data_IF_082002369904
#
_entry.id   IF_082002369904
#
_cell.length_a   1.000
_cell.length_b   1.000
_cell.length_c   1.000
_cell.angle_alpha   90.00
_cell.angle_beta   90.00
_cell.angle_gamma   90.00
#
_symmetry.space_group_name_H-M   'P 1'
#
loop_
_entity.id
_entity.type
_entity.pdbx_description
1 polymer ?
#
# COMPACT_ATOMS: atom_id res chain seq x y z
N UNK A 1 25.92 33.70 -19.18
CA UNK A 1 24.93 32.93 -18.70
C UNK A 1 25.31 31.62 -18.03
N UNK A 2 24.78 31.33 -16.70
CA UNK A 2 25.37 30.13 -15.72
C UNK A 2 24.41 28.97 -16.72
N UNK A 3 25.47 28.16 -16.96
CA UNK A 3 25.18 26.65 -17.10
C UNK A 3 23.66 26.32 -16.64
N UNK A 4 22.93 25.98 -17.74
CA UNK A 4 20.98 25.42 -16.87
C UNK A 4 21.18 24.06 -17.00
N UNK A 5 22.00 23.28 -17.04
CA UNK A 5 22.49 21.84 -16.26
C UNK A 5 23.86 21.47 -16.11
N UNK A 6 23.45 20.29 -15.24
CA UNK A 6 24.83 19.76 -14.45
C UNK A 6 24.89 19.01 -15.54
N UNK A 7 26.82 18.92 -15.71
CA UNK A 7 27.86 18.38 -16.57
C UNK A 7 27.84 17.14 -16.12
N UNK A 8 27.21 15.54 -16.16
CA UNK A 8 27.43 15.02 -15.35
C UNK A 8 29.52 14.48 -15.47
N UNK A 9 29.39 14.14 -14.28
CA UNK A 9 30.95 13.71 -14.38
C UNK A 9 31.21 12.41 -14.96
N UNK A 10 32.70 12.84 -15.64
CA UNK A 10 33.46 11.83 -16.59
C UNK A 10 34.44 11.40 -15.94
N UNK A 11 35.15 9.77 -15.76
CA UNK A 11 33.75 9.16 -16.56
C UNK A 11 32.28 8.97 -15.39
N UNK A 12 31.60 8.62 -16.15
CA UNK A 12 30.12 7.99 -15.31
C UNK A 12 30.76 7.17 -13.98
N UNK A 13 30.08 6.72 -12.92
CA UNK A 13 29.76 6.20 -11.94
C UNK A 13 29.33 4.86 -12.67
N UNK A 14 30.00 3.90 -12.01
CA UNK A 14 29.68 2.26 -12.71
C UNK A 14 27.76 1.95 -11.96
N UNK A 15 26.95 1.53 -12.55
CA UNK A 15 25.67 1.68 -12.15
C UNK A 15 25.53 0.48 -10.94
N UNK A 16 25.03 1.11 -10.29
CA UNK A 16 24.55 0.58 -8.60
C UNK A 16 24.03 -1.11 -8.90
N UNK A 17 24.57 -1.51 -7.85
CA UNK A 17 23.80 -2.99 -7.31
C UNK A 17 22.33 -2.58 -6.83
N UNK A 18 21.88 -2.80 -8.30
CA UNK A 18 20.04 -2.56 -7.76
C UNK A 18 19.85 -3.58 -6.82
N UNK A 19 20.12 -4.86 -6.60
CA UNK A 19 19.90 -5.69 -5.57
C UNK A 19 20.19 -5.20 -4.27
N UNK A 20 21.34 -5.42 -4.10
CA UNK A 20 22.10 -4.36 -2.73
C UNK A 20 21.33 -3.24 -2.48
N UNK A 21 20.79 -2.23 -3.45
CA UNK A 21 20.04 -0.73 -3.35
C UNK A 21 18.60 -1.38 -2.58
N UNK A 22 17.90 -2.29 -3.45
CA UNK A 22 16.44 -2.60 -2.49
C UNK A 22 16.76 -3.65 -1.27
N UNK A 23 17.50 -3.88 -1.37
CA UNK A 23 17.82 -4.65 0.06
C UNK A 23 18.13 -3.96 1.01
N UNK A 24 18.98 -2.77 0.84
CA UNK A 24 19.30 -1.66 1.81
C UNK A 24 18.09 -1.02 2.24
N UNK A 25 17.45 -0.30 1.49
CA UNK A 25 15.94 0.01 1.21
C UNK A 25 14.91 -0.46 1.75
N UNK A 26 14.82 -1.83 2.07
CA UNK A 26 13.99 -2.70 2.55
C UNK A 26 14.51 -2.93 4.15
N UNK A 27 15.59 -2.32 3.86
CA UNK A 27 15.96 -2.59 5.68
C UNK A 27 16.42 -1.37 5.92
N UNK A 28 16.50 -0.02 5.74
CA UNK A 28 15.96 1.34 6.13
C UNK A 28 14.32 1.36 6.26
N UNK A 29 13.42 1.08 5.90
CA UNK A 29 12.06 0.90 5.83
C UNK A 29 11.89 0.32 7.06
N UNK A 30 12.26 -1.06 7.04
CA UNK A 30 11.88 -2.39 8.07
C UNK A 30 12.99 -1.62 9.42
N UNK A 31 13.06 -0.78 9.90
CA UNK A 31 14.59 -0.61 11.10
C UNK A 31 13.57 0.37 11.56
N UNK A 32 12.85 1.65 10.62
CA UNK A 32 12.80 3.18 10.91
C UNK A 32 10.93 2.57 11.22
N UNK A 33 10.48 1.88 10.43
CA UNK A 33 9.00 1.61 10.51
C UNK A 33 8.94 -0.42 10.78
N UNK A 34 8.76 -0.91 12.02
CA UNK A 34 8.91 -1.97 11.90
C UNK A 34 7.64 -2.57 12.22
N UNK A 35 7.25 -3.96 11.58
CA UNK A 35 5.96 -3.92 11.73
C UNK A 35 5.12 -5.07 12.95
N UNK A 36 5.53 -4.15 14.30
CA UNK A 36 5.22 -3.76 15.78
C UNK A 36 4.18 -2.92 16.00
N UNK A 37 3.02 -3.51 16.91
CA UNK A 37 2.36 -2.46 17.33
C UNK A 37 2.74 -2.01 18.24
N UNK A 38 3.35 -0.56 18.21
CA UNK A 38 3.69 0.11 19.39
C UNK A 38 2.71 1.02 20.21
N UNK A 39 2.54 1.35 21.31
CA UNK A 39 1.60 1.69 22.34
C UNK A 39 1.54 2.83 21.95
N UNK A 40 1.48 3.51 20.82
CA UNK A 40 0.96 5.07 20.32
C UNK A 40 -0.02 4.53 19.78
N UNK A 41 -1.27 5.59 20.02
CA UNK A 41 -2.35 5.35 20.44
C UNK A 41 -2.95 6.30 19.12
N UNK A 42 -2.14 7.21 18.17
CA UNK A 42 -2.56 8.36 17.26
C UNK A 42 -2.20 8.29 15.82
N UNK A 43 -1.97 6.84 14.93
CA UNK A 43 -1.55 7.08 13.49
C UNK A 43 -2.85 6.57 12.77
N UNK A 44 -2.73 8.01 11.97
CA UNK A 44 -3.77 7.90 10.72
C UNK A 44 -3.07 6.95 9.47
N UNK A 45 -3.59 6.31 9.27
CA UNK A 45 -2.99 5.24 7.84
C UNK A 45 -3.80 5.99 6.80
N UNK A 46 -3.26 5.60 5.76
CA UNK A 46 -3.89 6.70 4.35
C UNK A 46 -3.52 5.14 3.20
N UNK A 47 -3.99 3.93 3.30
CA UNK A 47 -4.12 3.14 2.20
C UNK A 47 -2.36 2.55 1.71
N UNK A 48 -2.23 2.63 0.50
CA UNK A 48 -1.22 3.03 -0.62
C UNK A 48 -0.33 4.17 -0.70
N UNK A 49 -0.85 5.33 0.36
CA UNK A 49 -0.18 6.53 0.30
C UNK A 49 0.91 6.46 1.29
N UNK A 50 0.22 5.97 2.79
CA UNK A 50 1.11 6.43 3.31
C UNK A 50 0.56 5.35 4.65
N UNK A 51 1.71 4.48 5.43
CA UNK A 51 1.15 3.64 6.42
C UNK A 51 1.87 2.21 6.61
N UNK A 52 1.37 1.06 7.13
CA UNK A 52 1.89 -0.75 7.16
C UNK A 52 0.78 -0.82 5.45
N UNK A 53 -0.26 -0.51 5.26
CA UNK A 53 -0.41 -1.07 4.45
C UNK A 53 0.34 -0.72 2.55
N UNK A 54 0.74 0.22 2.83
CA UNK A 54 1.62 0.76 1.57
C UNK A 54 2.99 0.05 1.89
N UNK A 55 3.61 -0.33 3.00
CA UNK A 55 4.54 -1.43 3.29
C UNK A 55 4.32 -2.87 2.85
N UNK A 56 3.30 -3.44 2.96
CA UNK A 56 2.06 -4.08 2.72
C UNK A 56 2.26 -4.61 1.44
N UNK A 57 2.00 -3.77 0.40
CA UNK A 57 1.80 -3.47 -1.34
C UNK A 57 2.86 -3.74 -1.73
N UNK A 58 4.19 -3.12 -0.55
CA UNK A 58 5.42 -3.39 -1.71
C UNK A 58 5.88 -4.56 -1.66
N UNK A 59 5.95 -5.32 -0.05
CA UNK A 59 6.46 -6.74 0.28
C UNK A 59 5.45 -7.49 -0.34
N UNK A 60 4.28 -7.77 -0.93
CA UNK A 60 3.37 -8.26 -1.64
C UNK A 60 4.13 -8.14 -2.92
N UNK A 61 4.33 -7.22 -3.59
CA UNK A 61 4.86 -7.20 -4.93
C UNK A 61 5.75 -7.64 -5.23
N UNK A 62 7.15 -7.24 -4.10
CA UNK A 62 8.34 -8.18 -4.14
C UNK A 62 8.07 -9.21 -4.45
N UNK A 63 7.21 -10.12 -3.46
CA UNK A 63 6.75 -11.53 -3.28
C UNK A 63 6.66 -12.11 -4.45
N UNK A 64 5.47 -11.55 -5.33
CA UNK A 64 5.23 -12.17 -6.81
C UNK A 64 6.77 -12.03 -7.76
N UNK A 65 7.36 -10.65 -7.83
CA UNK A 65 8.35 -11.14 -8.57
C UNK A 65 9.77 -11.16 -8.68
N UNK A 66 9.75 -11.91 -7.14
CA UNK A 66 11.07 -12.69 -6.73
C UNK A 66 10.83 -13.66 -5.38
N UNK A 67 9.74 -14.49 -6.11
CA UNK A 67 9.32 -15.76 -5.19
C UNK A 67 10.40 -16.58 -3.98
N UNK A 68 11.28 -16.09 -4.40
CA UNK A 68 12.53 -16.94 -3.76
C UNK A 68 13.32 -16.18 -2.94
N UNK A 69 13.07 -14.82 -2.95
CA UNK A 69 13.77 -13.77 -1.90
C UNK A 69 13.47 -13.80 -0.74
N UNK A 70 14.40 -13.90 0.11
CA UNK A 70 14.02 -13.80 1.41
C UNK A 70 14.31 -12.27 1.84
N UNK A 71 14.01 -12.02 2.84
CA UNK A 71 14.66 -10.70 4.00
C UNK A 71 14.88 -10.89 5.13
N UNK A 72 16.18 -10.90 5.55
CA UNK A 72 16.20 -10.70 7.29
C UNK A 72 15.85 -12.57 7.34
N UNK A 73 16.10 -13.57 6.40
CA UNK A 73 15.79 -14.82 6.97
C UNK A 73 14.31 -15.11 6.55
N UNK A 74 13.39 -13.91 6.13
CA UNK A 74 12.19 -14.65 6.01
C UNK A 74 11.33 -14.54 4.71
N UNK A 75 10.57 -15.22 4.22
CA UNK A 75 9.89 -14.49 2.41
C UNK A 75 9.11 -13.75 3.19
N UNK A 76 9.53 -12.56 1.54
CA UNK A 76 8.60 -11.97 1.85
C UNK A 76 7.35 -11.52 1.82
N UNK A 77 6.39 -12.48 1.12
CA UNK A 77 4.71 -12.67 1.40
C UNK A 77 4.68 -12.63 3.49
N UNK A 78 5.54 -13.12 4.23
CA UNK A 78 5.30 -13.39 5.15
C UNK A 78 5.50 -11.58 6.10
N UNK A 79 6.11 -11.14 5.35
CA UNK A 79 6.25 -9.75 5.50
C UNK A 79 5.47 -8.40 5.17
N UNK A 80 4.77 -9.27 3.70
CA UNK A 80 3.38 -8.46 3.91
C UNK A 80 2.31 -8.40 4.52
N UNK A 81 2.04 -9.77 5.30
CA UNK A 81 1.38 -10.30 5.91
C UNK A 81 1.53 -8.92 7.25
N UNK A 82 2.55 -9.48 7.72
CA UNK A 82 2.61 -8.59 9.15
C UNK A 82 2.55 -7.14 9.17
N UNK A 83 3.01 -6.40 7.90
CA UNK A 83 2.69 -5.42 7.86
C UNK A 83 1.30 -5.27 7.28
N UNK A 84 0.74 -6.16 7.52
CA UNK A 84 -0.82 -5.59 6.85
C UNK A 84 -2.00 -5.77 7.96
N UNK A 85 -1.16 -6.68 8.78
CA UNK A 85 -2.19 -6.80 10.40
C UNK A 85 -1.96 -5.80 11.25
N UNK A 86 -1.20 -4.46 11.46
CA UNK A 86 -1.08 -3.65 11.63
C UNK A 86 -2.62 -2.94 11.24
N UNK A 87 -3.05 -2.58 10.22
CA UNK A 87 -3.77 -1.71 9.70
C UNK A 87 -5.61 -2.44 9.76
N UNK A 88 -5.33 -4.14 10.55
CA UNK A 88 -6.70 -4.78 11.09
C UNK A 88 -7.99 -4.13 11.49
N UNK A 89 -6.99 -3.20 12.30
CA UNK A 89 -8.21 -1.97 13.38
C UNK A 89 -8.94 -1.10 12.45
N UNK A 90 -8.90 -1.07 11.28
CA UNK A 90 -9.56 -0.19 10.36
C UNK A 90 -10.99 -1.16 9.72
N UNK A 91 -10.31 -2.77 9.51
CA UNK A 91 -11.72 -3.42 8.85
C UNK A 91 -13.19 -3.53 9.63
N UNK A 92 -13.84 -3.83 8.95
CA UNK A 92 -15.07 -4.21 9.68
C UNK A 92 -14.97 -5.29 11.16
N UNK A 93 -15.51 -4.36 12.47
CA UNK A 93 -15.51 -5.11 13.89
C UNK A 93 -14.23 -4.72 14.47
N UNK A 94 -13.06 -3.89 13.86
CA UNK A 94 -12.16 -3.33 14.77
C UNK A 94 -12.32 -1.82 15.41
N UNK A 95 -11.61 -1.36 16.04
CA UNK A 95 -11.37 -0.29 17.50
C UNK A 95 -11.23 0.97 16.96
N UNK A 96 -10.74 1.11 15.28
CA UNK A 96 -10.17 2.37 14.94
C UNK A 96 -11.52 3.20 14.12
N UNK A 97 -11.55 4.30 14.16
CA UNK A 97 -12.14 4.93 13.61
C UNK A 97 -11.98 5.14 12.16
N UNK A 98 -12.82 3.97 11.49
CA UNK A 98 -13.32 3.53 10.15
C UNK A 98 -12.73 5.52 9.06
N UNK A 99 -11.89 5.55 8.20
CA UNK A 99 -12.34 6.31 7.31
C UNK A 99 -13.50 6.14 6.51
N UNK A 100 -14.43 7.12 6.49
CA UNK A 100 -14.97 6.91 5.52
C UNK A 100 -15.68 6.53 4.05
N UNK A 101 -16.11 5.88 3.50
CA UNK A 101 -15.72 5.28 2.15
C UNK A 101 -16.83 6.09 1.68
N UNK A 102 -16.49 7.40 0.65
CA UNK A 102 -17.49 7.87 0.10
C UNK A 102 -17.31 7.93 -1.67
N UNK A 103 -17.82 8.98 -2.44
CA UNK A 103 -17.40 9.09 -3.31
C UNK A 103 -16.24 10.26 -3.53
N UNK A 104 -16.17 10.81 -2.71
CA UNK A 104 -14.59 11.59 -2.22
C UNK A 104 -13.25 10.79 -1.17
N UNK A 105 -13.91 9.76 -0.96
CA UNK A 105 -12.72 9.40 -0.22
C UNK A 105 -12.85 7.51 -0.77
N UNK A 106 -12.55 7.12 -1.99
CA UNK A 106 -12.26 6.15 -1.96
C UNK A 106 -11.10 5.35 -2.76
N UNK A 107 -10.45 6.44 -3.14
CA UNK A 107 -9.66 6.18 -3.77
C UNK A 107 -8.22 5.08 -3.14
N UNK A 108 -7.00 5.35 -3.29
CA UNK A 108 -6.04 4.74 -2.95
C UNK A 108 -5.57 4.98 -1.77
N UNK A 109 -5.84 5.94 -0.99
CA UNK A 109 -5.53 6.67 0.39
C UNK A 109 -6.78 5.66 0.90
N UNK A 110 -7.82 5.30 0.64
CA UNK A 110 -8.79 4.60 2.09
C UNK A 110 -8.15 3.71 2.59
N UNK A 111 -7.72 3.64 3.75
CA UNK A 111 -7.00 2.47 4.20
C UNK A 111 -8.21 1.10 4.64
N UNK A 112 -9.15 1.36 4.27
CA UNK A 112 -10.47 -0.08 4.34
C UNK A 112 -10.45 -0.73 3.23
N UNK A 113 -10.40 -0.07 2.79
CA UNK A 113 -10.39 -0.44 0.63
C UNK A 113 -8.84 -0.67 0.41
N UNK A 114 -8.05 -0.23 0.89
CA UNK A 114 -6.71 -1.25 0.59
C UNK A 114 -6.51 -1.89 1.30
N UNK A 115 -6.81 -2.33 2.55
CA UNK A 115 -7.27 -3.75 3.28
C UNK A 115 -7.71 -4.78 2.92
N UNK A 116 -9.10 -4.24 2.29
CA UNK A 116 -10.21 -5.00 1.32
C UNK A 116 -9.35 -6.20 0.36
N UNK A 117 -8.54 -4.96 -0.56
CA UNK A 117 -8.17 -5.67 -1.67
C UNK A 117 -7.02 -6.48 -1.66
N UNK A 118 -5.50 -5.69 -0.54
CA UNK A 118 -4.31 -6.44 -0.29
C UNK A 118 -4.39 -7.79 0.43
N UNK A 119 -5.82 -8.18 1.28
CA UNK A 119 -5.58 -8.48 2.23
C UNK A 119 -6.66 -10.16 1.31
N UNK A 120 -7.71 -9.91 0.39
CA UNK A 120 -8.00 -10.65 -0.89
C UNK A 120 -6.93 -10.93 -1.81
N UNK A 121 -6.35 -10.43 -1.68
CA UNK A 121 -5.38 -10.96 -2.38
C UNK A 121 -3.75 -11.94 -1.75
N UNK A 122 -4.02 -11.42 -0.44
CA UNK A 122 -2.62 -12.09 0.43
C UNK A 122 -2.94 -13.75 0.52
N UNK A 123 -4.42 -13.24 1.02
CA UNK A 123 -5.34 -14.87 1.71
C UNK A 123 -5.79 -15.58 0.51
N UNK A 124 -5.98 -14.92 -0.92
CA UNK A 124 -6.95 -15.74 -1.67
C UNK A 124 -8.34 -15.98 -1.22
N UNK A 125 -8.61 -15.08 -0.74
CA UNK A 125 -10.01 -14.77 -0.18
C UNK A 125 -10.98 -14.12 -0.93
N UNK A 126 -11.71 -14.59 -1.71
CA UNK A 126 -13.05 -14.60 -2.91
C UNK A 126 -14.03 -13.21 -2.02
N UNK A 127 -14.58 -13.77 -0.44
CA UNK A 127 -15.53 -12.66 0.26
C UNK A 127 -14.55 -11.44 0.69
N UNK A 128 -13.60 -11.35 0.63
CA UNK A 128 -13.12 -9.46 0.88
C UNK A 128 -13.63 -9.21 -0.17
N UNK A 129 -13.12 -9.75 -1.66
CA UNK A 129 -13.16 -9.40 -2.81
C UNK A 129 -14.35 -8.67 -3.29
N UNK A 130 -14.98 -9.87 -2.52
CA UNK A 130 -16.87 -9.19 -2.82
C UNK A 130 -17.12 -8.30 -2.07
N UNK A 131 -16.74 -8.17 -1.00
CA UNK A 131 -16.97 -7.24 0.70
C UNK A 131 -16.13 -5.91 -0.02
N UNK A 132 -15.09 -5.74 -0.55
CA UNK A 132 -14.77 -4.62 -1.52
C UNK A 132 -15.84 -3.93 -3.01
N UNK A 133 -15.85 -4.90 -3.91
CA UNK A 133 -17.26 -4.58 -4.82
C UNK A 133 -18.09 -4.15 -3.94
N UNK A 134 -18.79 -4.55 -3.04
CA UNK A 134 -20.14 -4.05 -2.71
C UNK A 134 -19.88 -2.54 -2.54
N UNK A 135 -19.20 -1.97 -2.16
CA UNK A 135 -18.65 -0.74 -2.20
C UNK A 135 -19.23 0.43 -3.17
N UNK A 136 -19.25 -0.62 -4.54
CA UNK A 136 -19.42 -0.31 -6.03
C UNK A 136 -21.00 0.96 -6.43
N UNK A 137 -21.96 0.11 -5.70
CA UNK A 137 -23.44 0.20 -5.47
C UNK A 137 -23.59 2.23 -5.25
N UNK A 138 -22.58 2.24 -3.92
CA UNK A 138 -22.89 3.29 -3.01
C UNK A 138 -21.56 4.25 -4.08
N UNK A 139 -20.56 4.53 -4.79
CA UNK A 139 -19.90 5.26 -4.86
C UNK A 139 -20.05 5.66 -6.45
N UNK A 140 -20.59 4.51 -7.26
CA UNK A 140 -21.39 4.83 -8.92
C UNK A 140 -22.32 5.13 -8.93
N UNK A 141 -23.37 5.52 -8.05
CA UNK A 141 -24.69 6.10 -7.60
C UNK A 141 -24.49 7.75 -8.17
N UNK A 142 -26.09 7.16 -9.68
CA UNK A 142 -25.56 8.52 -10.90
C UNK A 142 -25.81 10.11 -9.96
N UNK A 143 -26.43 10.14 -8.87
CA UNK A 143 -26.33 11.75 -8.27
C UNK A 143 -25.22 11.92 -7.33
N UNK A 144 -24.56 10.87 -7.05
CA UNK A 144 -23.38 11.11 -6.22
C UNK A 144 -22.58 11.86 -7.04
N UNK A 145 -22.18 13.55 -6.16
CA UNK A 145 -20.55 13.59 -6.51
C UNK A 145 -19.72 13.59 -5.66
N UNK A 146 -18.41 13.30 -6.52
CA UNK A 146 -17.07 12.72 -6.14
C UNK A 146 -16.21 12.97 -6.78
N UNK A 147 -15.09 12.34 -6.37
CA UNK A 147 -13.86 12.69 -6.97
C UNK A 147 -13.55 11.32 -8.11
N UNK A 148 -12.73 11.76 -9.02
CA UNK A 148 -12.19 10.72 -10.08
C UNK A 148 -11.30 10.57 -10.08
N UNK A 149 -10.55 11.40 -9.37
CA UNK A 149 -8.87 11.00 -9.61
C UNK A 149 -8.43 9.85 -8.65
N UNK A 150 -7.30 9.56 -8.51
CA UNK A 150 -6.31 8.52 -8.29
C UNK A 150 -6.70 8.22 -6.69
N UNK A 151 -6.19 9.15 -5.81
CA UNK A 151 -5.78 9.40 -4.38
C UNK A 151 -6.73 8.86 -3.76
N UNK A 152 -7.99 9.81 -4.16
CA UNK A 152 -9.45 9.70 -3.06
C UNK A 152 -10.58 9.96 -4.54
N UNK A 153 -10.20 9.78 -5.53
CA UNK A 153 -11.47 9.17 -6.02
C UNK A 153 -11.31 7.66 -6.55
N UNK A 154 -12.99 7.97 -7.70
CA UNK A 154 -13.13 6.56 -8.63
C UNK A 154 -12.09 6.01 -9.31
N UNK A 155 -11.12 6.53 -9.93
CA UNK A 155 -10.09 6.05 -10.19
C UNK A 155 -9.30 5.32 -9.68
N UNK A 156 -8.56 5.47 -8.29
CA UNK A 156 -8.09 4.85 -6.88
C UNK A 156 -9.18 3.49 -6.64
N UNK A 157 -10.20 3.81 -6.05
CA UNK A 157 -10.99 2.19 -6.51
C UNK A 157 -10.95 1.03 -7.03
N UNK A 158 -10.78 1.84 -8.71
CA UNK A 158 -10.65 0.94 -9.56
C UNK A 158 -9.21 0.32 -10.37
N UNK A 159 -8.07 1.17 -9.38
CA UNK A 159 -6.74 0.64 -9.52
C UNK A 159 -7.24 -0.76 -8.05
N UNK A 160 -7.84 -0.60 -7.21
CA UNK A 160 -7.66 -1.60 -5.92
C UNK A 160 -8.58 -2.89 -6.79
N UNK A 161 -9.59 -2.57 -7.70
CA UNK A 161 -10.10 -3.53 -7.92
C UNK A 161 -9.37 -4.42 -9.07
N UNK A 162 -8.53 -4.14 -9.66
CA UNK A 162 -7.59 -4.69 -10.11
C UNK A 162 -5.53 -5.20 -9.44
N UNK A 163 -6.16 -4.99 -8.23
CA UNK A 163 -5.03 -6.04 -7.33
C UNK A 163 -5.10 -7.22 -7.62
#
# INVERSE_FOLDING_TARGET
MPARYLTPPSPLPPPADGQAELLAALSRINTFNPPVQTCSTGWHYAGLYSGPSSVAFLFYRLSQLYPDMTFKGQHLADWAAAYLELGQSYLPGGRSKRASVDASHCGVANETLCQLALRACLEHDTSLAHALCAYANGLLAPAVAGSDEWLYGRAGYLYLLRL
#
